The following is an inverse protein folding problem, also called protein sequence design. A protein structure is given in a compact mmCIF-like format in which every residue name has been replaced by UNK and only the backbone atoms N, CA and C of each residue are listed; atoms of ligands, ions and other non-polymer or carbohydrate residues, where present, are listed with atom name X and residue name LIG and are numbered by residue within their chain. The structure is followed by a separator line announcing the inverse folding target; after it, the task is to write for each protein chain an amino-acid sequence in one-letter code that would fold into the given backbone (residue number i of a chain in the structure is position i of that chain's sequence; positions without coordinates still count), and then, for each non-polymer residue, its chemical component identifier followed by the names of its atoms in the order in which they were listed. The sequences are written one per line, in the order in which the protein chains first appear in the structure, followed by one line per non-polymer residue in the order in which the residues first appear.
data_IF_947800876233
#
_entry.id   IF_947800876233
#
_cell.length_a   1.000
_cell.length_b   1.000
_cell.length_c   1.000
_cell.angle_alpha   90.00
_cell.angle_beta   90.00
_cell.angle_gamma   90.00
#
_symmetry.space_group_name_H-M   'P 1'
#
loop_
_entity.id
_entity.type
_entity.pdbx_description
1 polymer ?
#
# COMPACT_ATOMS: atom_id res chain seq x y z
N UNK A 1 8.76 -8.79 -13.50
CA UNK A 1 8.24 -7.72 -13.98
C UNK A 1 7.61 -6.66 -13.37
N UNK A 2 8.20 -5.45 -13.23
CA UNK A 2 8.20 -4.65 -12.17
C UNK A 2 7.16 -3.79 -12.15
N UNK A 3 6.18 -3.59 -10.94
CA UNK A 3 5.11 -2.67 -10.43
C UNK A 3 5.23 -1.48 -11.35
N UNK A 4 4.21 -0.59 -11.91
CA UNK A 4 3.60 0.41 -12.68
C UNK A 4 3.58 1.32 -10.67
N UNK A 5 4.06 2.58 -11.40
CA UNK A 5 3.17 3.69 -10.23
C UNK A 5 1.76 3.01 -9.51
N UNK A 6 0.81 3.09 -10.62
CA UNK A 6 -0.10 2.57 -11.29
C UNK A 6 -0.89 1.77 -10.00
N UNK A 7 0.29 0.60 -9.69
CA UNK A 7 0.07 -0.65 -8.93
C UNK A 7 0.06 -0.77 -7.89
N UNK A 8 1.35 0.34 -7.61
CA UNK A 8 1.70 0.62 -6.19
C UNK A 8 0.80 1.67 -5.39
N UNK A 9 -0.27 2.12 -6.24
CA UNK A 9 -1.45 3.29 -5.65
C UNK A 9 -2.33 2.37 -4.95
N UNK A 10 -2.38 1.26 -5.97
CA UNK A 10 -3.75 0.51 -5.58
C UNK A 10 -3.60 -0.91 -4.57
N UNK A 11 -2.28 -1.04 -4.49
CA UNK A 11 -1.74 -1.51 -3.49
C UNK A 11 -1.77 -1.06 -2.04
N UNK A 12 -1.24 0.12 -1.87
CA UNK A 12 -1.24 1.03 -0.69
C UNK A 12 -2.76 1.08 -0.43
N UNK A 13 -3.81 1.65 -1.43
CA UNK A 13 -5.25 1.49 -0.92
C UNK A 13 -5.69 0.44 -0.28
N UNK A 14 -5.39 -0.78 -0.89
CA UNK A 14 -5.76 -2.31 -0.41
C UNK A 14 -5.21 -2.23 1.14
N UNK A 15 -4.20 -1.50 1.40
CA UNK A 15 -3.65 -1.96 2.92
C UNK A 15 -4.07 -0.72 3.82
N UNK A 16 -4.71 0.11 3.47
CA UNK A 16 -5.49 1.08 3.69
C UNK A 16 -6.65 0.74 4.40
N UNK A 17 -7.22 -0.04 3.25
CA UNK A 17 -8.30 -0.86 3.57
C UNK A 17 -8.41 -1.96 4.37
N UNK A 18 -7.68 -2.36 4.41
CA UNK A 18 -7.42 -3.72 5.43
C UNK A 18 -7.37 -3.40 6.72
N UNK A 19 -6.38 -1.88 6.88
CA UNK A 19 -5.82 -1.64 8.29
C UNK A 19 -6.93 -0.72 9.25
N UNK A 20 -8.30 -0.11 8.26
CA UNK A 20 -9.25 0.37 8.50
C UNK A 20 -10.57 -0.39 9.13
N UNK A 21 -10.63 -1.61 7.87
CA UNK A 21 -11.20 -2.71 8.72
C UNK A 21 -11.04 -3.51 9.94
N UNK A 22 -9.51 -3.31 10.15
CA UNK A 22 -9.04 -4.11 11.11
C UNK A 22 -9.16 -3.23 12.27
N UNK A 23 -9.72 -1.87 12.11
CA UNK A 23 -9.53 -0.58 13.29
C UNK A 23 -11.33 -0.53 13.64
N UNK A 24 -11.95 -1.28 12.52
CA UNK A 24 -13.49 -0.94 12.71
C UNK A 24 -14.36 -1.59 13.97
N UNK A 25 -14.95 -1.19 14.85
CA UNK A 25 -15.70 -1.92 15.54
C UNK A 25 -16.93 -3.12 14.71
N UNK A 26 -16.57 -4.12 15.71
CA UNK A 26 -17.94 -5.21 15.02
C UNK A 26 -17.50 -5.98 14.33
N UNK A 27 -16.10 -6.14 13.94
CA UNK A 27 -15.00 -6.69 13.09
C UNK A 27 -15.14 -8.38 13.53
N UNK A 28 -15.95 -9.12 12.97
CA UNK A 28 -15.80 -11.02 13.74
C UNK A 28 -14.90 -11.54 13.96
N UNK A 29 -13.71 -11.39 13.01
CA UNK A 29 -12.94 -12.22 13.18
C UNK A 29 -10.91 -11.33 12.96
N UNK A 30 -11.01 -10.99 14.51
CA UNK A 30 -10.17 -9.91 14.55
C UNK A 30 -8.83 -10.54 13.76
N UNK A 31 -8.08 -11.68 14.29
CA UNK A 31 -7.52 -12.69 13.51
C UNK A 31 -7.18 -12.22 12.53
N UNK A 32 -8.55 -12.77 11.43
CA UNK A 32 -8.12 -12.77 10.15
C UNK A 32 -8.29 -11.33 9.43
N UNK A 33 -8.53 -10.44 10.19
CA UNK A 33 -8.95 -8.89 9.72
C UNK A 33 -7.01 -8.84 9.90
N UNK A 34 -6.75 -8.77 10.99
CA UNK A 34 -5.26 -8.44 11.23
C UNK A 34 -4.13 -9.27 10.30
N UNK A 35 -4.35 -10.43 9.82
CA UNK A 35 -3.74 -11.04 8.57
C UNK A 35 -4.27 -10.66 7.23
N UNK A 36 -5.14 -9.78 7.11
CA UNK A 36 -4.91 -9.41 5.42
C UNK A 36 -4.65 -8.08 5.36
N UNK A 37 -4.97 -7.18 6.63
CA UNK A 37 -4.13 -5.87 6.77
C UNK A 37 -2.52 -6.27 6.56
N UNK A 38 -1.64 -7.05 7.42
CA UNK A 38 -0.42 -7.76 7.15
C UNK A 38 -0.08 -8.53 5.87
N UNK A 39 -0.86 -8.89 5.54
CA UNK A 39 -0.54 -9.84 4.04
C UNK A 39 -0.61 -8.15 2.94
N UNK A 40 -1.48 -7.62 3.02
CA UNK A 40 -1.81 -6.58 2.00
C UNK A 40 -0.45 -5.22 2.59
N UNK A 41 -0.24 -5.12 3.24
CA UNK A 41 1.14 -4.74 3.99
C UNK A 41 2.58 -4.52 3.25
N UNK A 42 2.43 -5.87 3.54
CA UNK A 42 3.92 -7.45 2.79
C UNK A 42 3.68 -6.92 1.79
N UNK A 43 2.44 -7.19 0.20
CA UNK A 43 2.67 -7.32 -0.64
C UNK A 43 3.06 -5.82 -1.44
N UNK A 44 2.52 -4.71 -0.59
CA UNK A 44 3.00 -3.15 -0.88
C UNK A 44 3.98 -2.86 -0.77
N UNK A 45 4.65 -3.52 0.11
CA UNK A 45 6.71 -3.43 0.84
C UNK A 45 7.61 -4.13 -0.45
N UNK A 46 6.90 -4.89 -0.62
CA UNK A 46 7.21 -5.75 -2.04
C UNK A 46 7.40 -5.29 -3.31
N UNK A 47 6.00 -5.02 -3.54
CA UNK A 47 6.14 -4.02 -5.10
C UNK A 47 7.16 -2.63 -5.04
N UNK A 48 7.28 -2.03 -3.91
CA UNK A 48 7.76 -0.83 -3.39
C UNK A 48 9.61 -1.02 -3.78
N UNK A 49 9.84 -2.38 -3.39
CA UNK A 49 11.24 -2.32 -3.24
C UNK A 49 11.70 -3.10 -4.61
N UNK A 50 10.66 -3.88 -5.43
CA UNK A 50 10.88 -4.08 -7.15
C UNK A 50 11.02 -2.92 -7.93
N UNK A 51 9.96 -2.37 -7.91
CA UNK A 51 10.24 -0.86 -8.31
C UNK A 51 11.26 0.20 -8.43
N UNK A 52 11.40 0.21 -6.72
CA UNK A 52 12.99 1.26 -6.48
C UNK A 52 14.05 0.77 -7.24
N UNK A 53 14.11 0.04 -7.60
CA UNK A 53 15.20 -0.98 -8.08
C UNK A 53 15.21 -1.16 -9.28
N UNK A 54 14.12 -0.92 -9.66
CA UNK A 54 13.71 -0.86 -11.26
C UNK A 54 14.41 0.47 -11.74
N UNK A 55 13.95 1.09 -10.95
CA UNK A 55 13.78 2.86 -11.53
C UNK A 55 15.14 3.32 -10.79
N UNK A 56 15.85 2.94 -10.01
CA UNK A 56 17.25 2.99 -9.86
C UNK A 56 17.21 4.38 -8.29
N UNK A 57 16.29 4.17 -7.95
CA UNK A 57 15.25 4.89 -7.05
C UNK A 57 15.43 4.98 -5.78
N UNK A 58 15.32 5.68 -4.64
CA UNK A 58 15.11 4.84 -3.21
C UNK A 58 13.40 4.81 -2.89
N UNK A 59 13.62 3.76 -2.13
CA UNK A 59 12.41 3.23 -1.69
C UNK A 59 10.94 3.98 -0.63
N UNK A 60 12.48 5.11 0.00
CA UNK A 60 11.40 6.05 0.75
C UNK A 60 10.89 7.11 -0.31
N UNK A 61 11.57 7.65 -0.98
CA UNK A 61 11.14 8.38 -1.97
C UNK A 61 9.58 7.46 -2.51
N UNK A 62 10.10 6.61 -3.50
CA UNK A 62 8.27 5.99 -3.95
C UNK A 62 7.23 5.71 -2.82
N UNK A 63 8.01 5.37 -1.53
CA UNK A 63 7.34 4.81 -0.46
C UNK A 63 6.08 6.57 -0.26
N UNK A 64 7.00 7.96 -0.28
CA UNK A 64 6.32 9.01 0.07
C UNK A 64 5.20 9.19 -0.96
N UNK A 65 5.67 9.22 -2.23
CA UNK A 65 5.28 9.78 -3.41
C UNK A 65 3.59 8.79 -3.86
N UNK A 66 3.97 7.53 -3.20
CA UNK A 66 2.68 6.52 -3.44
C UNK A 66 1.71 6.97 -2.63
N UNK A 67 2.04 7.13 -1.24
CA UNK A 67 1.37 7.83 -0.02
C UNK A 67 0.61 8.94 -0.47
N UNK A 68 1.28 9.77 -0.70
CA UNK A 68 0.65 11.29 -1.54
C UNK A 68 -0.91 11.57 -2.37
N UNK A 69 -0.06 10.41 -3.17
CA UNK A 69 -0.94 10.25 -4.14
C UNK A 69 -2.17 9.31 -3.82
N UNK A 70 -2.13 9.07 -2.95
CA UNK A 70 -3.31 7.83 -1.79
C UNK A 70 -4.13 9.01 -1.24
N UNK A 71 -3.42 10.03 -0.40
CA UNK A 71 -4.24 10.72 -0.12
C UNK A 71 -4.34 11.95 -0.13
N UNK A 72 -3.86 12.47 -1.21
CA UNK A 72 -3.98 13.83 -2.53
C UNK A 72 -4.62 13.42 -3.79
N UNK A 73 -5.56 12.69 -3.86
CA UNK A 73 -5.73 11.68 -5.69
C UNK A 73 -6.07 12.95 -6.30
N UNK A 74 -6.89 14.08 -5.84
CA UNK A 74 -7.27 15.16 -6.49
C UNK A 74 -6.06 15.71 -7.01
N UNK A 75 -4.93 16.15 -6.30
CA UNK A 75 -3.62 16.57 -6.93
C UNK A 75 -2.78 15.90 -7.92
N UNK A 76 -2.96 14.15 -7.80
CA UNK A 76 -2.12 13.34 -8.15
C UNK A 76 -2.10 13.66 -9.73
N UNK A 77 -3.36 13.81 -10.38
CA UNK A 77 -3.29 14.19 -11.60
C UNK A 77 -2.72 15.13 -12.52
#
# INVERSE_FOLDING_TARGET
VAHTFEDLVQLEQAAVQAHQHYLSPGVDDLDAARQAWIDAATAFQAAVTEHAAAKETSRVEVEMAVKKAVRHPETAG
#
